data_IF_793391662778
#
_entry.id   IF_793391662778
#
_cell.length_a   1.000
_cell.length_b   1.000
_cell.length_c   1.000
_cell.angle_alpha   90.00
_cell.angle_beta   90.00
_cell.angle_gamma   90.00
#
_symmetry.space_group_name_H-M   'P 1'
#
loop_
_entity.id
_entity.type
_entity.pdbx_description
1 polymer ?
#
# COMPACT_ATOMS: atom_id res chain seq x y z
N UNK A 1 53.71 -46.16 -39.43
CA UNK A 1 52.86 -44.54 -39.45
C UNK A 1 51.24 -45.27 -38.49
N UNK A 2 51.66 -44.09 -37.07
CA UNK A 2 50.39 -43.72 -35.99
C UNK A 2 49.37 -44.74 -35.55
N UNK A 3 49.47 -45.38 -34.54
CA UNK A 3 48.60 -44.72 -33.66
C UNK A 3 47.39 -45.22 -33.52
N UNK A 4 46.81 -45.53 -32.50
CA UNK A 4 45.87 -45.27 -31.36
C UNK A 4 45.47 -46.47 -30.13
N UNK A 5 45.89 -46.50 -29.45
CA UNK A 5 45.86 -47.12 -28.24
C UNK A 5 44.93 -46.36 -27.25
N UNK A 6 43.36 -46.43 -27.22
CA UNK A 6 43.31 -46.03 -25.98
C UNK A 6 42.91 -46.08 -24.92
N UNK A 7 43.53 -45.12 -24.01
CA UNK A 7 43.78 -45.85 -22.87
C UNK A 7 42.90 -45.13 -21.90
N UNK A 8 41.91 -46.35 -20.97
CA UNK A 8 40.54 -45.89 -19.89
C UNK A 8 41.31 -45.48 -18.89
N UNK A 9 41.43 -44.48 -17.99
CA UNK A 9 42.04 -44.03 -16.81
C UNK A 9 41.02 -44.45 -15.92
N UNK A 10 40.77 -45.23 -15.53
CA UNK A 10 39.68 -44.89 -14.32
C UNK A 10 40.44 -45.15 -12.79
N UNK A 11 39.50 -44.52 -11.94
CA UNK A 11 39.13 -44.64 -10.36
C UNK A 11 40.43 -43.37 -9.41
N UNK A 12 40.52 -42.58 -9.57
CA UNK A 12 40.55 -41.78 -8.34
C UNK A 12 39.46 -40.92 -7.62
N UNK A 13 38.30 -41.43 -7.63
CA UNK A 13 37.64 -40.61 -6.29
C UNK A 13 38.24 -40.55 -4.94
N UNK A 14 38.81 -39.52 -4.46
CA UNK A 14 39.23 -39.06 -3.06
C UNK A 14 39.11 -38.08 -2.98
N UNK A 15 38.19 -37.45 -3.19
CA UNK A 15 37.70 -36.34 -2.71
C UNK A 15 37.44 -35.56 -1.58
N UNK A 16 38.40 -35.71 -0.70
CA UNK A 16 38.62 -35.02 0.82
C UNK A 16 36.96 -34.42 1.17
N UNK A 17 35.89 -34.46 2.01
CA UNK A 17 35.05 -33.66 2.57
C UNK A 17 35.88 -32.87 3.87
N UNK A 18 36.42 -31.93 2.94
CA UNK A 18 37.06 -31.22 3.83
C UNK A 18 35.86 -30.07 4.38
N UNK A 19 35.49 -29.66 5.04
CA UNK A 19 34.14 -28.29 5.37
C UNK A 19 35.25 -26.94 5.63
N UNK A 20 34.95 -25.97 4.69
CA UNK A 20 35.93 -24.87 4.74
C UNK A 20 35.29 -24.19 6.52
N UNK A 21 36.53 -23.98 7.09
CA UNK A 21 36.69 -23.53 8.29
C UNK A 21 36.57 -21.37 7.62
N UNK A 22 35.13 -21.05 7.94
CA UNK A 22 35.40 -19.69 7.80
C UNK A 22 36.53 -18.78 8.65
N UNK A 23 37.34 -18.08 7.96
CA UNK A 23 38.41 -17.45 8.46
C UNK A 23 38.14 -16.59 9.42
N UNK A 24 39.34 -16.85 10.66
CA UNK A 24 39.28 -15.90 11.96
C UNK A 24 39.37 -14.30 11.43
N UNK A 25 38.73 -13.98 12.22
CA UNK A 25 38.89 -12.26 11.61
C UNK A 25 40.03 -11.57 12.18
N UNK A 26 40.78 -11.26 11.25
CA UNK A 26 41.95 -10.31 11.94
C UNK A 26 41.90 -9.74 12.98
N UNK A 27 42.62 -9.40 13.91
CA UNK A 27 41.71 -8.90 14.89
C UNK A 27 40.92 -9.71 16.68
N UNK A 28 40.88 -10.90 16.33
CA UNK A 28 39.99 -11.46 17.31
C UNK A 28 40.86 -12.09 18.18
N UNK A 29 40.69 -11.89 19.46
CA UNK A 29 41.13 -12.33 20.90
C UNK A 29 41.14 -14.28 20.72
N UNK A 30 42.30 -14.63 21.02
CA UNK A 30 42.83 -16.06 20.74
C UNK A 30 41.16 -17.15 21.87
N UNK A 31 40.57 -16.31 22.62
CA UNK A 31 39.74 -16.93 23.38
C UNK A 31 38.21 -16.61 23.06
N UNK A 32 38.02 -16.33 22.17
CA UNK A 32 36.23 -15.56 21.59
C UNK A 32 35.20 -17.02 21.68
N UNK A 33 34.82 -17.10 22.44
CA UNK A 33 33.72 -17.96 22.78
C UNK A 33 32.48 -17.32 22.10
N UNK A 34 32.13 -18.36 20.48
CA UNK A 34 30.55 -17.46 20.16
C UNK A 34 29.62 -18.59 21.53
N UNK A 35 28.94 -17.18 21.88
CA UNK A 35 27.75 -17.74 22.90
C UNK A 35 25.95 -17.45 21.66
N UNK A 36 25.89 -18.87 21.90
CA UNK A 36 24.25 -18.68 21.27
C UNK A 36 23.22 -17.98 21.93
N UNK A 37 22.54 -16.29 21.42
CA UNK A 37 21.66 -16.02 22.07
C UNK A 37 20.36 -16.43 22.03
N UNK A 38 19.38 -17.26 23.04
CA UNK A 38 18.22 -17.64 23.29
C UNK A 38 17.19 -16.70 22.41
N UNK A 39 16.42 -17.51 21.74
CA UNK A 39 15.45 -17.49 21.01
C UNK A 39 14.88 -15.92 21.78
N UNK A 40 14.66 -15.23 21.11
CA UNK A 40 14.18 -13.80 21.87
C UNK A 40 12.70 -14.07 20.99
N UNK A 41 11.91 -14.21 22.09
CA UNK A 41 10.39 -14.10 22.08
C UNK A 41 9.91 -12.65 21.65
N UNK A 42 9.05 -12.44 20.34
CA UNK A 42 8.76 -11.05 19.72
C UNK A 42 8.49 -10.28 21.03
N UNK A 43 8.94 -8.88 21.07
CA UNK A 43 8.38 -7.88 21.92
C UNK A 43 6.95 -7.56 21.21
N UNK A 44 6.01 -7.16 22.01
CA UNK A 44 4.91 -6.82 21.33
C UNK A 44 5.12 -5.33 20.57
N UNK A 45 5.15 -5.23 19.62
CA UNK A 45 5.55 -4.05 18.93
C UNK A 45 6.85 -4.25 17.39
N UNK A 46 7.15 -5.52 17.44
CA UNK A 46 8.05 -5.91 16.32
C UNK A 46 7.36 -6.20 15.20
N UNK A 47 7.16 -4.61 14.00
CA UNK A 47 6.78 -5.33 12.72
C UNK A 47 7.11 -6.92 12.05
N UNK A 48 5.60 -7.13 11.98
CA UNK A 48 5.66 -8.54 11.66
C UNK A 48 6.21 -8.25 10.32
N UNK A 49 7.11 -8.13 9.17
CA UNK A 49 7.92 -8.08 8.15
C UNK A 49 7.02 -8.62 7.20
N UNK A 50 6.47 -10.20 7.99
CA UNK A 50 5.16 -10.74 6.51
C UNK A 50 4.39 -9.99 6.47
N UNK A 51 3.98 -9.35 7.68
CA UNK A 51 2.96 -8.82 7.54
C UNK A 51 2.37 -8.19 6.03
N UNK A 52 1.17 -8.45 5.50
CA UNK A 52 0.71 -7.24 4.12
C UNK A 52 -0.22 -6.54 4.74
N UNK A 53 -0.49 -5.22 3.70
CA UNK A 53 -1.05 -4.29 4.15
C UNK A 53 -2.49 -4.80 3.51
N UNK A 54 -3.74 -4.31 4.50
CA UNK A 54 -5.19 -4.50 4.53
C UNK A 54 -6.07 -3.45 3.77
N UNK A 55 -7.24 -3.75 3.83
CA UNK A 55 -8.40 -3.01 4.01
C UNK A 55 -9.14 -3.27 5.92
N UNK A 56 -9.55 -2.26 6.41
CA UNK A 56 -10.22 -2.56 7.93
C UNK A 56 -11.61 -1.55 7.54
N UNK A 57 -12.18 -1.72 7.68
CA UNK A 57 -13.64 -0.99 8.37
C UNK A 57 -13.43 -0.14 9.40
N UNK A 58 -14.04 1.18 9.76
CA UNK A 58 -14.24 1.71 10.58
C UNK A 58 -15.56 0.70 11.29
N UNK A 59 -16.51 0.85 12.33
CA UNK A 59 -17.53 0.63 13.29
C UNK A 59 -18.34 0.84 12.34
N UNK A 60 -18.47 2.07 11.86
CA UNK A 60 -19.96 2.51 11.39
C UNK A 60 -20.02 2.07 9.84
N UNK A 61 -18.82 1.55 9.80
CA UNK A 61 -18.94 1.36 7.40
C UNK A 61 -18.28 3.00 7.22
N UNK A 62 -18.50 3.95 7.79
CA UNK A 62 -18.23 4.97 6.72
C UNK A 62 -16.86 5.54 6.29
N UNK A 63 -15.81 4.55 6.97
CA UNK A 63 -14.85 4.64 6.40
C UNK A 63 -13.59 3.33 6.24
N UNK A 64 -12.60 3.54 5.81
CA UNK A 64 -11.84 2.32 5.35
C UNK A 64 -10.13 2.58 5.12
N UNK A 65 -9.37 2.33 5.86
CA UNK A 65 -8.34 2.22 6.13
C UNK A 65 -7.09 1.11 5.73
N UNK A 66 -6.36 0.90 4.20
CA UNK A 66 -5.45 0.14 3.63
C UNK A 66 -3.74 0.87 4.75
N UNK A 67 -3.42 -0.20 5.26
CA UNK A 67 -2.12 -0.74 5.67
C UNK A 67 -1.60 -1.58 6.33
N UNK A 68 -0.54 -1.93 7.25
CA UNK A 68 -0.54 -2.74 7.97
C UNK A 68 -0.72 -2.86 9.33
N UNK A 69 -1.22 -4.30 10.14
CA UNK A 69 -2.25 -3.90 11.17
C UNK A 69 -1.12 -3.06 12.20
N UNK A 70 -1.77 -1.96 13.15
CA UNK A 70 -0.95 -1.88 13.64
C UNK A 70 -0.46 -0.73 13.62
N UNK A 71 -0.29 -0.14 12.43
CA UNK A 71 0.31 0.91 12.06
C UNK A 71 -0.28 2.09 11.61
N UNK A 72 0.30 3.53 11.21
CA UNK A 72 -0.14 4.64 10.81
C UNK A 72 -0.89 3.60 9.30
N UNK A 73 -1.93 4.04 8.40
CA UNK A 73 -2.44 3.68 7.94
C UNK A 73 -1.92 4.47 6.15
N UNK A 74 -1.58 3.22 5.10
CA UNK A 74 -0.77 4.06 3.89
C UNK A 74 -1.88 4.82 3.16
N UNK A 75 -3.15 4.63 3.10
CA UNK A 75 -4.23 5.44 2.45
C UNK A 75 -5.57 5.36 3.33
N UNK A 76 -6.12 6.51 3.61
CA UNK A 76 -7.77 6.42 4.15
C UNK A 76 -9.01 6.92 3.46
N UNK A 77 -10.06 6.30 3.16
CA UNK A 77 -10.99 6.78 2.39
C UNK A 77 -12.04 6.80 3.84
N UNK A 78 -12.87 7.83 3.68
CA UNK A 78 -13.95 8.48 4.73
C UNK A 78 -15.15 9.06 4.21
N UNK A 79 -16.39 8.92 4.39
CA UNK A 79 -17.16 9.52 3.61
C UNK A 79 -17.89 9.89 4.85
N UNK A 80 -18.43 11.25 4.05
CA UNK A 80 -19.02 12.73 4.80
C UNK A 80 -19.87 13.06 3.97
N UNK A 81 -21.42 13.01 4.35
CA UNK A 81 -22.49 13.43 3.70
C UNK A 81 -22.91 13.39 2.15
N UNK A 82 -21.85 11.93 1.39
CA UNK A 82 -21.97 11.38 0.01
C UNK A 82 -20.64 12.18 -0.16
N UNK A 83 -20.12 12.59 0.40
CA UNK A 83 -18.14 12.58 -0.36
C UNK A 83 -17.19 11.69 0.50
N UNK A 84 -16.46 11.75 -0.12
CA UNK A 84 -15.00 10.78 -0.06
C UNK A 84 -14.11 11.82 0.29
N UNK A 85 -13.49 11.77 1.54
CA UNK A 85 -12.31 11.95 2.04
C UNK A 85 -10.98 11.07 1.90
N UNK A 86 -10.00 11.38 0.67
CA UNK A 86 -9.39 10.37 0.43
C UNK A 86 -7.70 10.97 0.64
N UNK A 87 -7.55 10.27 2.11
CA UNK A 87 -5.69 10.55 2.63
C UNK A 87 -5.14 9.59 2.36
N UNK A 88 -3.95 10.24 1.55
CA UNK A 88 -2.89 9.81 1.35
C UNK A 88 -1.71 10.20 3.02
N UNK A 89 -1.34 9.25 3.49
CA UNK A 89 -1.07 9.38 5.11
C UNK A 89 0.54 9.09 4.37
N UNK A 90 1.01 10.56 4.13
CA UNK A 90 2.57 10.92 3.57
C UNK A 90 2.71 12.54 4.02
N UNK A 91 3.78 12.44 4.27
CA UNK A 91 3.85 14.29 5.10
C UNK A 91 3.51 15.22 3.53
N UNK A 92 2.78 16.17 3.27
CA UNK A 92 2.78 16.97 2.44
C UNK A 92 3.29 18.46 2.77
N UNK A 93 4.21 19.40 1.63
CA UNK A 93 5.08 20.01 2.17
C UNK A 93 3.51 21.63 2.51
N UNK A 94 3.82 22.15 3.22
CA UNK A 94 2.82 23.37 3.67
C UNK A 94 2.40 23.96 2.33
N UNK A 95 0.93 24.19 2.00
CA UNK A 95 0.41 24.45 0.93
C UNK A 95 0.64 24.20 -0.75
N UNK A 96 1.29 22.86 -0.55
CA UNK A 96 1.53 22.10 -1.32
C UNK A 96 0.31 21.15 -2.41
N UNK A 97 -0.39 21.08 -3.27
CA UNK A 97 -1.28 20.79 -4.36
C UNK A 97 -0.86 19.76 -5.63
N UNK A 98 -0.91 19.03 -5.68
CA UNK A 98 -1.05 17.72 -6.88
C UNK A 98 -1.92 16.54 -7.38
N UNK A 99 -1.86 16.05 -7.99
CA UNK A 99 -2.90 14.70 -8.26
C UNK A 99 -2.19 13.32 -8.05
N UNK A 100 -2.68 13.19 -7.08
CA UNK A 100 -3.03 11.58 -6.84
C UNK A 100 -3.63 10.98 -7.86
N UNK A 101 -2.38 10.31 -8.35
CA UNK A 101 -2.94 9.26 -9.74
C UNK A 101 -2.98 7.99 -9.41
N UNK A 102 -4.11 7.41 -10.06
CA UNK A 102 -4.79 6.26 -9.15
C UNK A 102 -5.15 5.12 -10.26
N UNK A 103 -4.18 4.18 -10.58
CA UNK A 103 -4.19 3.54 -11.77
C UNK A 103 -4.92 1.62 -11.10
N UNK A 104 -5.53 1.39 -11.92
CA UNK A 104 -6.30 0.03 -12.02
C UNK A 104 -7.12 -0.23 -12.83
N UNK A 105 -7.90 -1.28 -12.49
CA UNK A 105 -8.68 -2.71 -13.79
C UNK A 105 -9.55 -1.65 -13.71
N UNK A 106 -10.54 -1.28 -12.78
CA UNK A 106 -11.51 -0.22 -12.91
C UNK A 106 -11.14 0.92 -13.50
N UNK A 107 -10.08 1.61 -13.85
CA UNK A 107 -9.65 2.69 -14.79
C UNK A 107 -8.25 3.61 -14.30
N UNK A 108 -8.64 4.90 -14.32
CA UNK A 108 -7.45 5.70 -13.80
C UNK A 108 -8.14 6.99 -13.55
N UNK A 109 -8.14 7.22 -11.84
CA UNK A 109 -8.30 8.48 -11.42
C UNK A 109 -7.43 9.58 -11.23
N UNK A 110 -7.00 10.73 -11.64
CA UNK A 110 -6.51 11.50 -11.07
C UNK A 110 -6.99 12.72 -10.26
N UNK A 111 -6.98 11.79 -8.68
CA UNK A 111 -7.57 12.61 -7.54
C UNK A 111 -6.70 14.47 -7.44
N UNK A 112 -7.12 15.42 -7.50
CA UNK A 112 -6.63 16.34 -6.68
C UNK A 112 -6.54 16.59 -5.75
N UNK A 113 -5.94 16.88 -4.93
CA UNK A 113 -4.99 16.58 -3.36
C UNK A 113 -4.57 18.02 -3.21
N UNK A 114 -4.60 18.16 -1.64
CA UNK A 114 -3.89 19.22 -1.16
C UNK A 114 -3.28 18.99 0.17
N UNK A 115 -2.13 19.47 0.45
CA UNK A 115 -1.49 19.57 1.79
C UNK A 115 -2.47 19.58 2.90
N UNK A 116 -2.97 18.92 3.87
CA UNK A 116 -4.75 18.99 4.82
C UNK A 116 -3.81 19.06 6.36
N UNK A 117 -4.10 19.54 6.93
CA UNK A 117 -3.84 19.69 8.45
C UNK A 117 -5.09 18.79 9.20
N UNK A 118 -4.39 17.35 9.87
CA UNK A 118 -5.61 16.57 9.88
C UNK A 118 -5.54 16.19 11.56
N UNK A 119 -6.80 16.37 11.89
CA UNK A 119 -6.81 16.22 13.67
C UNK A 119 -5.89 15.00 14.26
N UNK A 120 -5.23 15.42 14.98
CA UNK A 120 -4.49 14.57 15.59
C UNK A 120 -3.61 13.83 15.37
N UNK A 121 -2.89 14.46 14.34
CA UNK A 121 -1.84 14.07 13.59
C UNK A 121 -0.85 15.64 13.35
N UNK A 122 0.46 15.28 13.42
CA UNK A 122 1.17 16.67 13.12
C UNK A 122 1.85 16.56 11.63
N UNK A 123 1.64 17.86 11.47
CA UNK A 123 2.09 18.12 10.09
C UNK A 123 0.52 18.24 9.00
N UNK A 124 0.76 18.23 7.58
CA UNK A 124 0.17 17.81 6.74
C UNK A 124 -0.04 17.01 6.21
N UNK A 125 -0.68 16.14 5.82
CA UNK A 125 -0.93 15.26 4.71
C UNK A 125 -1.70 15.60 3.54
N UNK A 126 -1.55 14.55 2.49
CA UNK A 126 -2.48 14.66 1.00
C UNK A 126 -3.35 14.12 1.44
N UNK A 127 -4.89 15.29 1.43
CA UNK A 127 -5.78 15.06 1.30
C UNK A 127 -6.67 15.49 -0.38
N UNK A 128 -7.66 14.68 -0.57
CA UNK A 128 -8.36 14.85 -1.58
C UNK A 128 -9.97 14.33 -1.30
N UNK A 129 -11.27 15.04 -1.89
CA UNK A 129 -12.57 14.49 -2.27
C UNK A 129 -12.75 14.26 -3.79
N UNK A 130 -14.34 13.71 -3.58
CA UNK A 130 -14.82 12.72 -4.47
C UNK A 130 -16.09 12.99 -4.21
N UNK A 131 -17.30 13.00 -5.12
CA UNK A 131 -18.39 13.07 -4.82
C UNK A 131 -18.90 11.15 -4.77
N UNK A 132 -19.79 10.92 -3.98
CA UNK A 132 -19.90 9.22 -3.86
C UNK A 132 -20.80 8.77 -5.29
N UNK A 133 -21.10 9.87 -5.96
CA UNK A 133 -21.92 9.17 -7.36
C UNK A 133 -20.82 9.68 -8.91
N UNK A 134 -19.73 10.03 -8.30
CA UNK A 134 -18.65 9.98 -9.37
C UNK A 134 -18.21 9.04 -9.62
N UNK A 135 -18.26 8.70 -11.00
CA UNK A 135 -18.07 7.14 -11.84
C UNK A 135 -16.58 6.67 -11.61
N UNK A 136 -15.56 7.60 -11.13
CA UNK A 136 -14.45 7.14 -11.00
C UNK A 136 -14.56 6.65 -9.46
N UNK A 137 -15.04 6.77 -8.45
CA UNK A 137 -14.89 5.97 -7.41
C UNK A 137 -14.38 4.71 -7.23
N UNK A 138 -15.04 4.28 -8.33
CA UNK A 138 -15.36 2.73 -9.34
C UNK A 138 -13.73 2.08 -8.46
N UNK A 139 -12.96 3.10 -9.02
CA UNK A 139 -11.47 3.00 -8.81
C UNK A 139 -10.74 2.29 -7.44
N UNK A 140 -11.79 3.40 -6.32
CA UNK A 140 -10.94 3.30 -5.21
C UNK A 140 -11.55 1.83 -4.41
N UNK A 141 -12.67 1.30 -5.16
CA UNK A 141 -13.20 -0.38 -4.65
C UNK A 141 -12.34 -1.73 -5.60
N UNK A 142 -11.50 -1.40 -6.37
CA UNK A 142 -10.61 -1.75 -6.77
C UNK A 142 -9.52 -2.31 -6.25
N UNK A 143 -8.36 -3.29 -7.20
CA UNK A 143 -6.99 -3.22 -6.81
C UNK A 143 -6.09 -1.98 -7.70
N UNK A 144 -5.16 -1.03 -7.09
CA UNK A 144 -4.61 0.03 -8.29
C UNK A 144 -3.45 0.44 -7.40
N UNK A 145 -2.82 0.16 -8.54
CA UNK A 145 -1.19 1.56 -8.17
C UNK A 145 -1.34 3.08 -8.07
N UNK A 146 -0.98 3.31 -7.16
CA UNK A 146 -0.97 4.98 -6.90
C UNK A 146 0.52 5.88 -7.23
N UNK A 147 0.48 7.23 -7.55
CA UNK A 147 1.76 7.47 -7.65
C UNK A 147 1.47 9.15 -7.14
N UNK A 148 2.34 9.57 -6.42
CA UNK A 148 2.20 10.68 -5.42
C UNK A 148 3.17 12.08 -5.85
N UNK A 149 3.41 12.85 -6.50
CA UNK A 149 4.68 13.80 -5.79
C UNK A 149 4.87 13.51 -5.15
N UNK A 150 6.20 13.83 -4.04
CA UNK A 150 6.77 14.00 -2.71
C UNK A 150 6.64 12.76 -1.97
N UNK A 151 5.48 12.02 -2.47
CA UNK A 151 4.88 10.92 -1.39
C UNK A 151 5.29 9.25 -2.15
N UNK A 152 6.11 9.13 -3.28
CA UNK A 152 6.16 8.34 -4.15
C UNK A 152 4.71 7.32 -4.67
N UNK A 153 5.55 5.75 -4.72
CA UNK A 153 4.14 4.73 -4.95
C UNK A 153 3.72 3.74 -4.18
N UNK A 154 2.31 3.86 -4.10
CA UNK A 154 1.44 2.73 -3.33
C UNK A 154 1.06 1.29 -4.11
N UNK A 155 1.18 0.25 -4.01
CA UNK A 155 0.28 -0.56 -4.40
C UNK A 155 -1.21 -0.54 -2.91
N UNK A 156 -2.10 -0.79 -4.02
CA UNK A 156 -3.50 -1.41 -3.25
C UNK A 156 -3.83 -2.61 -3.09
N UNK A 157 -4.61 -3.43 -2.40
CA UNK A 157 -5.43 -4.45 -3.07
C UNK A 157 -6.42 -4.62 -3.02
N UNK A 158 -7.29 -4.78 -3.53
CA UNK A 158 -8.64 -4.94 -3.53
C UNK A 158 -9.48 -5.19 -1.92
N UNK A 159 -10.34 -4.67 -1.42
CA UNK A 159 -10.73 -5.21 -0.33
C UNK A 159 -12.61 -5.21 0.11
N UNK A 160 -13.15 -5.89 0.42
CA UNK A 160 -14.45 -5.83 0.69
C UNK A 160 -15.03 -4.90 1.63
N UNK A 161 -13.75 -4.30 2.82
CA UNK A 161 -14.63 -3.42 3.45
C UNK A 161 -14.38 -2.07 2.88
N UNK A 162 -13.73 -1.70 1.35
CA UNK A 162 -13.46 -0.12 0.67
C UNK A 162 -14.72 -0.30 0.11
N UNK A 163 -15.22 -1.34 -0.86
CA UNK A 163 -16.36 -1.62 -1.12
C UNK A 163 -17.72 -1.15 -0.75
N UNK A 164 -17.98 -1.79 0.68
CA UNK A 164 -18.43 -1.57 1.44
C UNK A 164 -18.76 -0.01 1.64
N UNK A 165 -17.88 0.74 1.94
CA UNK A 165 -17.59 1.79 2.54
C UNK A 165 -18.38 2.95 0.87
N UNK A 166 -18.22 2.67 -0.11
CA UNK A 166 -18.62 2.65 -1.16
C UNK A 166 -20.15 3.04 -0.93
N UNK A 167 -20.20 1.48 -1.40
CA UNK A 167 -22.02 1.60 -1.05
C UNK A 167 -22.69 2.31 -0.33
N UNK A 168 -22.19 2.15 1.05
CA UNK A 168 -22.81 2.91 2.19
C UNK A 168 -22.54 4.75 1.74
N UNK A 169 -21.58 5.07 1.47
CA UNK A 169 -21.53 6.49 0.75
C UNK A 169 -22.64 6.81 -0.33
N UNK A 170 -22.64 6.35 -1.64
CA UNK A 170 -23.55 6.42 -2.18
C UNK A 170 -25.39 6.43 -1.49
N UNK A 171 -25.52 5.83 -0.54
CA UNK A 171 -27.13 5.69 -0.07
C UNK A 171 -27.25 7.13 1.20
N UNK A 172 -25.58 7.52 1.22
CA UNK A 172 -25.86 8.61 2.81
C UNK A 172 -25.76 10.27 1.51
N UNK A 173 -25.29 10.10 0.24
CA UNK A 173 -25.49 11.20 -0.96
C UNK A 173 -27.17 11.90 -0.79
N UNK A 174 -26.70 13.50 -0.56
CA UNK A 174 -28.16 14.20 -0.94
C UNK A 174 -28.65 13.65 -2.13
N UNK A 175 -30.02 13.02 -2.41
CA UNK A 175 -30.67 12.81 -3.47
C UNK A 175 -31.30 14.28 -4.28
N UNK A 176 -30.56 14.29 -5.41
CA UNK A 176 -30.32 15.74 -6.10
C UNK A 176 -31.94 15.68 -6.05
N UNK A 177 -32.45 16.65 -5.83
CA UNK A 177 -33.68 16.85 -6.25
C UNK A 177 -34.15 17.00 -7.87
N UNK A 178 -34.51 16.86 -8.32
CA UNK A 178 -35.01 16.62 -10.11
C UNK A 178 -35.10 17.77 -9.92
N UNK A 179 -34.46 18.96 -11.67
CA UNK A 179 -33.69 20.17 -11.69
C UNK A 179 -35.82 20.30 -12.11
N UNK A 180 -35.90 21.53 -12.03
CA UNK A 180 -37.18 22.09 -12.18
C UNK A 180 -37.13 22.41 -13.81
N UNK A 181 -37.85 21.10 -14.49
CA UNK A 181 -38.55 21.25 -15.82
C UNK A 181 -39.10 22.71 -16.09
N UNK A 182 -38.12 23.29 -16.76
CA UNK A 182 -38.93 25.35 -17.11
C UNK A 182 -39.63 25.02 -18.19
N UNK A 183 -40.78 25.52 -18.30
CA UNK A 183 -41.97 25.04 -18.84
C UNK A 183 -41.29 26.15 -20.73
N UNK A 184 -41.38 24.84 -21.63
CA UNK A 184 -40.95 25.64 -23.01
C UNK A 184 -42.12 26.66 -23.60
N UNK A 185 -41.83 27.63 -23.51
CA UNK A 185 -42.94 28.70 -24.18
C UNK A 185 -42.64 28.67 -25.30
N UNK A 186 -43.70 27.74 -25.85
CA UNK A 186 -44.80 28.13 -26.97
C UNK A 186 -45.02 29.38 -27.19
N UNK A 187 -43.88 30.27 -28.38
CA UNK A 187 -44.61 31.09 -29.20
C UNK A 187 -45.57 30.95 -30.25
N UNK A 188 -46.99 31.62 -30.08
CA UNK A 188 -48.14 31.72 -31.21
C UNK A 188 -47.77 33.32 -31.34
#
# INVERSE_FOLDING_TARGET
MKLLTATIFALTLAACSKTPVPPTREGAPDNAVRLSLPQVEALPGIKDEQSQPTWAASPDGMSARFGHPGEQPLVSVACRAGVFEVTRHAYAPVGAQALFALVGSEGIMRLPVDATAIPGQRGYLWQGTLAADDPRVKVLGGAYTGTLPGAGKITVSAGAPMREVIAQCRRSAPTAAPEPVAPSSAVD
#
